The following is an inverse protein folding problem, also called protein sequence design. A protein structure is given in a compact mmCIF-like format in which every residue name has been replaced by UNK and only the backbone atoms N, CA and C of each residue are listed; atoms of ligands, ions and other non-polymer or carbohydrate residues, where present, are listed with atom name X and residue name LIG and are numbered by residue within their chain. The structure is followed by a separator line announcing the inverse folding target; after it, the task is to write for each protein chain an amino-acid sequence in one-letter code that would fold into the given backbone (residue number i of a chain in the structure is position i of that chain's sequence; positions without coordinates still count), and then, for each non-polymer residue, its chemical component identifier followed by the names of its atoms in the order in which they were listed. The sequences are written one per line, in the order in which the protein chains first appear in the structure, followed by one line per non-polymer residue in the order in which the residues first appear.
data_IF_797489863653
#
_entry.id   IF_797489863653
#
_cell.length_a   1.000
_cell.length_b   1.000
_cell.length_c   1.000
_cell.angle_alpha   90.00
_cell.angle_beta   90.00
_cell.angle_gamma   90.00
#
_symmetry.space_group_name_H-M   'P 1'
#
loop_
_entity.id
_entity.type
_entity.pdbx_description
1 polymer ?
#
# COMPACT_ATOMS: atom_id res chain seq x y z
N UNK A 1 -0.63 17.71 10.26
CA UNK A 1 -0.45 16.65 8.98
C UNK A 1 -0.77 17.35 8.02
N UNK A 2 -0.06 17.28 7.25
CA UNK A 2 -0.54 17.55 5.57
C UNK A 2 0.58 17.06 4.67
N UNK A 3 0.21 16.95 3.10
CA UNK A 3 0.66 16.47 2.35
C UNK A 3 1.89 16.75 1.95
N UNK A 4 2.24 18.37 2.19
CA UNK A 4 3.23 18.62 2.26
C UNK A 4 4.30 18.13 3.23
N UNK A 5 4.36 17.89 4.40
CA UNK A 5 4.88 16.94 5.24
C UNK A 5 5.17 15.86 4.66
N UNK A 6 4.73 14.79 3.75
CA UNK A 6 4.93 13.74 3.44
C UNK A 6 6.19 13.87 1.77
N UNK A 7 5.53 14.90 1.19
CA UNK A 7 6.06 15.43 0.07
C UNK A 7 7.93 15.87 0.41
N UNK A 8 8.55 16.25 2.27
CA UNK A 8 9.08 16.88 2.60
C UNK A 8 10.31 15.32 3.14
N UNK A 9 9.65 14.62 3.05
CA UNK A 9 9.92 12.98 3.82
C UNK A 9 10.36 12.81 2.32
N UNK A 10 9.94 12.69 1.00
CA UNK A 10 10.28 12.47 0.18
C UNK A 10 11.69 12.59 -0.89
N UNK A 11 11.49 14.33 -0.41
CA UNK A 11 12.43 15.23 -0.96
C UNK A 11 13.63 14.87 -0.17
N UNK A 12 13.66 14.19 1.65
CA UNK A 12 14.24 14.02 2.31
C UNK A 12 15.40 12.72 2.24
N UNK A 13 14.36 12.20 1.20
CA UNK A 13 15.15 10.50 1.18
C UNK A 13 15.72 10.23 -0.23
N UNK A 14 15.38 11.65 -0.89
CA UNK A 14 15.58 11.73 -2.72
C UNK A 14 14.60 10.78 -3.79
N UNK A 15 13.24 10.39 -3.25
CA UNK A 15 12.64 9.69 -3.62
C UNK A 15 11.50 10.10 -5.11
N UNK A 16 11.18 9.78 -5.43
CA UNK A 16 10.28 10.59 -6.26
C UNK A 16 8.62 10.13 -6.85
N UNK A 17 7.72 11.28 -6.42
CA UNK A 17 6.37 10.75 -7.14
C UNK A 17 5.52 11.44 -7.50
N UNK A 18 4.57 11.42 -8.47
CA UNK A 18 3.58 12.05 -8.70
C UNK A 18 2.65 12.61 -8.26
N UNK A 19 2.25 13.81 -8.82
CA UNK A 19 0.83 14.49 -7.97
C UNK A 19 -0.42 14.09 -8.27
N UNK A 20 -1.19 13.35 -7.49
CA UNK A 20 -2.36 12.79 -7.96
C UNK A 20 -3.44 13.86 -7.83
N UNK A 21 -3.46 14.58 -6.68
CA UNK A 21 -4.50 15.66 -6.66
C UNK A 21 -3.88 17.03 -5.69
N UNK A 22 -4.75 17.92 -5.25
CA UNK A 22 -4.31 18.94 -4.08
C UNK A 22 -3.65 18.07 -2.83
N UNK A 23 -4.23 16.98 -2.65
CA UNK A 23 -4.44 16.46 -1.53
C UNK A 23 -3.63 14.86 -1.50
N UNK A 24 -2.66 14.29 -2.92
CA UNK A 24 -2.01 13.11 -3.00
C UNK A 24 -1.40 12.90 -3.84
N UNK A 25 0.05 11.98 -3.12
CA UNK A 25 0.58 11.86 -4.56
C UNK A 25 0.67 10.32 -4.87
N UNK A 26 1.39 10.13 -6.16
CA UNK A 26 1.27 8.63 -6.19
C UNK A 26 3.12 8.20 -5.99
N UNK A 27 3.23 7.06 -5.59
CA UNK A 27 4.31 6.58 -6.16
C UNK A 27 4.62 4.91 -6.40
N UNK A 28 5.34 4.57 -6.18
CA UNK A 28 5.82 2.94 -6.28
C UNK A 28 7.04 2.60 -5.59
N UNK A 29 6.77 1.51 -4.73
CA UNK A 29 8.08 0.77 -4.47
C UNK A 29 8.31 -0.65 -4.66
N UNK A 30 9.53 -1.46 -4.73
CA UNK A 30 9.05 -2.86 -5.04
C UNK A 30 8.12 -3.07 -6.04
N UNK A 31 7.85 -2.38 -7.24
CA UNK A 31 7.32 -2.95 -8.27
C UNK A 31 5.50 -2.52 -7.66
N UNK A 32 5.27 -2.28 -6.30
CA UNK A 32 4.12 -2.19 -6.08
C UNK A 32 3.30 -0.28 -6.36
N UNK A 33 2.83 -0.31 -6.22
CA UNK A 33 2.27 0.91 -6.74
C UNK A 33 1.56 1.65 -5.29
N UNK A 34 1.49 2.83 -5.29
CA UNK A 34 0.89 3.53 -3.50
C UNK A 34 0.61 4.96 -3.87
N UNK A 35 -0.77 5.47 -3.37
CA UNK A 35 -1.05 6.50 -3.06
C UNK A 35 -0.79 6.69 -1.90
N UNK A 36 -0.24 7.60 -1.43
CA UNK A 36 -0.69 8.61 -0.09
C UNK A 36 -1.29 9.88 0.36
N UNK A 37 -2.49 9.76 0.52
CA UNK A 37 -3.61 10.63 0.82
C UNK A 37 -3.55 11.21 1.64
N UNK A 38 -3.78 12.95 2.57
CA UNK A 38 -4.59 13.28 3.63
C UNK A 38 -5.81 13.47 3.16
N UNK A 39 -6.62 12.22 4.10
CA UNK A 39 -7.75 12.17 4.07
C UNK A 39 -8.37 13.04 5.02
N UNK A 40 -8.40 13.96 5.94
CA UNK A 40 -8.41 15.34 6.90
C UNK A 40 -9.29 13.86 7.76
N UNK A 41 -8.52 13.87 9.20
CA UNK A 41 -7.41 13.91 9.75
C UNK A 41 -6.45 13.30 9.46
N UNK A 42 -6.25 12.44 8.90
CA UNK A 42 -5.25 11.52 8.75
C UNK A 42 -4.55 11.29 7.13
N UNK A 43 -3.48 10.72 7.28
CA UNK A 43 -2.79 10.37 6.46
C UNK A 43 -2.65 9.15 6.08
N UNK A 44 -3.29 8.55 4.94
CA UNK A 44 -3.34 7.07 4.54
C UNK A 44 -2.31 6.70 3.48
N UNK A 45 -1.50 5.40 3.83
CA UNK A 45 -0.80 4.63 2.77
C UNK A 45 -1.49 3.74 2.27
N UNK A 46 -1.90 3.56 1.09
CA UNK A 46 -2.73 3.10 0.61
C UNK A 46 -2.08 2.45 -1.03
N UNK A 47 -2.64 1.01 -1.26
CA UNK A 47 -2.51 0.18 -2.39
C UNK A 47 -3.30 -0.85 -2.70
N UNK A 48 -4.33 -1.06 -3.85
CA UNK A 48 -5.02 -2.01 -4.51
C UNK A 48 -4.53 -2.88 -5.25
N UNK A 49 -4.21 -3.77 -4.62
CA UNK A 49 -3.26 -5.15 -6.08
C UNK A 49 -4.11 -5.73 -6.62
N UNK A 50 -4.46 -5.87 -7.84
CA UNK A 50 -5.08 -6.40 -8.75
C UNK A 50 -4.87 -6.90 -9.72
N UNK A 51 -4.63 -8.34 -10.22
CA UNK A 51 -3.74 -9.31 -11.37
C UNK A 51 -4.81 -9.86 -11.89
N UNK A 52 -4.79 -10.18 -12.88
CA UNK A 52 -5.86 -10.49 -14.46
C UNK A 52 -6.03 -12.05 -13.69
N UNK A 53 -4.65 -13.08 -13.47
CA UNK A 53 -4.64 -14.46 -12.68
C UNK A 53 -5.05 -14.46 -11.24
N UNK A 54 -6.30 -13.78 -10.51
CA UNK A 54 -6.88 -13.39 -9.69
C UNK A 54 -8.30 -13.07 -9.50
N UNK A 55 -8.98 -14.14 -10.39
CA UNK A 55 -10.74 -14.30 -10.52
C UNK A 55 -11.46 -13.68 -9.42
N UNK A 56 -12.75 -13.39 -10.00
CA UNK A 56 -13.53 -13.45 -8.92
C UNK A 56 -13.92 -13.95 -8.11
N UNK A 57 -13.35 -15.45 -8.52
CA UNK A 57 -14.41 -16.51 -7.65
C UNK A 57 -12.84 -16.75 -6.75
N UNK A 58 -11.91 -16.13 -6.37
CA UNK A 58 -11.64 -15.91 -5.17
C UNK A 58 -11.56 -15.50 -3.99
N UNK A 59 -12.57 -14.69 -4.23
CA UNK A 59 -12.84 -13.63 -3.18
C UNK A 59 -12.92 -14.46 -1.86
N UNK A 60 -14.00 -15.14 -1.78
CA UNK A 60 -13.69 -16.00 -0.44
C UNK A 60 -12.61 -16.30 0.03
N UNK A 61 -11.44 -16.79 -0.40
CA UNK A 61 -10.25 -17.11 -0.10
C UNK A 61 -9.44 -16.08 0.37
N UNK A 62 -9.30 -15.44 -0.39
CA UNK A 62 -8.48 -13.78 -0.22
C UNK A 62 -9.05 -13.03 0.95
N UNK A 63 -10.49 -12.96 1.16
CA UNK A 63 -11.55 -12.66 2.49
C UNK A 63 -10.51 -13.47 3.91
N UNK A 64 -10.68 -14.42 3.13
CA UNK A 64 -10.17 -15.54 4.49
C UNK A 64 -8.39 -15.14 4.66
N UNK A 65 -7.39 -15.38 4.16
CA UNK A 65 -6.75 -14.92 4.04
C UNK A 65 -6.23 -13.20 4.73
N UNK A 66 -6.88 -12.78 4.44
CA UNK A 66 -7.36 -11.63 4.66
C UNK A 66 -7.34 -11.10 6.38
N UNK A 67 -8.42 -11.58 6.88
CA UNK A 67 -8.68 -11.93 8.38
C UNK A 67 -7.79 -12.12 8.64
N UNK A 68 -6.38 -13.63 8.01
CA UNK A 68 -6.12 -14.05 8.74
C UNK A 68 -4.95 -13.17 9.47
N UNK A 69 -4.09 -12.43 8.36
CA UNK A 69 -3.15 -11.36 8.07
C UNK A 69 -3.67 -10.18 8.80
N UNK A 70 -4.57 -10.04 9.10
CA UNK A 70 -5.35 -8.32 10.07
C UNK A 70 -5.34 -9.07 11.52
N UNK A 71 -5.67 -10.21 11.92
CA UNK A 71 -5.32 -10.94 12.90
C UNK A 71 -3.48 -11.06 13.35
N UNK A 72 -3.24 -11.52 12.93
CA UNK A 72 -2.06 -11.85 13.07
C UNK A 72 -0.51 -10.53 13.04
N UNK A 73 -0.97 -9.36 12.09
CA UNK A 73 -0.08 -8.28 11.73
C UNK A 73 -0.89 -7.04 12.61
N UNK A 74 0.37 -6.11 12.98
CA UNK A 74 -0.81 -5.09 13.73
C UNK A 74 -0.85 -3.54 12.83
N UNK A 75 0.04 -3.99 11.81
CA UNK A 75 -0.04 -3.07 10.26
C UNK A 75 -0.02 -4.18 8.94
N UNK A 76 -0.18 -3.45 7.95
CA UNK A 76 -1.42 -2.55 7.57
C UNK A 76 -2.50 -3.25 7.95
N UNK A 77 -3.69 -2.39 7.55
CA UNK A 77 -4.94 -3.43 7.25
C UNK A 77 -5.22 -3.76 5.80
N UNK A 78 -5.95 -4.75 5.49
CA UNK A 78 -5.93 -5.65 4.57
C UNK A 78 -7.92 -5.89 4.39
N UNK A 79 -7.31 -5.95 3.22
CA UNK A 79 -9.46 -6.15 2.90
C UNK A 79 -9.32 -6.66 1.38
N UNK A 80 -10.35 -7.70 1.04
CA UNK A 80 -10.55 -8.80 0.27
C UNK A 80 -11.52 -7.54 -1.07
N UNK A 81 -11.17 -7.12 -1.64
CA UNK A 81 -12.23 -6.35 -2.88
C UNK A 81 -12.76 -6.97 -3.85
N UNK A 82 -13.59 -6.45 -4.82
CA UNK A 82 -14.35 -7.24 -5.64
C UNK A 82 -14.32 -5.82 -6.29
N UNK A 83 -13.32 -6.28 -8.04
CA UNK A 83 -13.47 -5.51 -8.72
C UNK A 83 -14.19 -6.21 -9.90
N UNK A 84 -15.62 -6.07 -10.22
CA UNK A 84 -16.98 -6.79 -10.98
C UNK A 84 -16.39 -5.94 -12.51
N UNK A 85 -15.79 -4.86 -12.57
CA UNK A 85 -15.33 -4.56 -13.94
C UNK A 85 -14.53 -5.52 -14.63
N UNK A 86 -13.55 -5.43 -13.92
CA UNK A 86 -12.33 -6.75 -14.18
C UNK A 86 -12.65 -7.86 -14.00
N UNK A 87 -13.80 -8.76 -13.31
CA UNK A 87 -13.49 -9.50 -12.92
C UNK A 87 -12.80 -10.37 -12.06
N UNK A 88 -11.93 -9.18 -11.46
CA UNK A 88 -10.70 -9.75 -10.69
C UNK A 88 -11.27 -9.94 -8.97
N UNK A 89 -10.08 -10.87 -7.78
CA UNK A 89 -10.51 -10.45 -6.83
C UNK A 89 -9.50 -9.01 -6.08
N UNK A 90 -9.25 -8.31 -5.83
CA UNK A 90 -8.34 -6.98 -5.53
C UNK A 90 -7.89 -7.62 -4.29
N UNK A 91 -7.19 -6.89 -3.46
CA UNK A 91 -6.81 -6.82 -2.00
C UNK A 91 -6.34 -4.85 -1.92
N UNK A 92 -7.24 -4.88 -1.13
CA UNK A 92 -7.07 -3.26 -0.26
C UNK A 92 -6.18 -3.63 0.51
N UNK A 93 -4.89 -2.09 0.28
CA UNK A 93 -3.90 -2.42 1.65
C UNK A 93 -4.25 -1.02 2.46
N UNK A 94 -3.68 -1.15 3.53
CA UNK A 94 -4.17 0.46 3.96
C UNK A 94 -3.69 0.74 5.12
N UNK A 95 -2.36 1.69 5.59
CA UNK A 95 -1.86 1.91 6.81
C UNK A 95 -2.31 3.47 6.93
N UNK A 96 -2.75 3.72 8.18
CA UNK A 96 -3.41 5.12 8.60
C UNK A 96 -2.87 6.20 9.60
N UNK A 97 -2.46 7.01 9.37
CA UNK A 97 -1.30 8.02 10.72
C UNK A 97 -2.63 8.80 11.23
N UNK A 98 -3.14 8.72 12.46
CA UNK A 98 -4.26 9.43 12.88
C UNK A 98 -3.43 10.70 13.00
N UNK A 99 -4.26 11.77 12.51
CA UNK A 99 -4.14 13.33 12.72
C UNK A 99 -4.81 14.00 14.16
N UNK A 100 -5.23 13.33 15.25
CA UNK A 100 -5.46 13.77 16.20
C UNK A 100 -4.46 14.11 17.24
N UNK A 101 -2.67 13.76 16.55
CA UNK A 101 -1.61 13.55 17.78
C UNK A 101 -0.91 14.62 16.48
N UNK A 102 -0.12 15.32 17.63
CA UNK A 102 1.08 16.04 17.13
C UNK A 102 2.74 15.37 16.97
N UNK A 103 3.40 15.20 15.46
CA UNK A 103 4.49 14.46 15.47
C UNK A 103 5.89 15.10 15.24
N UNK A 104 6.32 15.25 16.15
CA UNK A 104 8.17 15.52 15.58
C UNK A 104 8.16 15.14 14.53
N UNK A 105 9.03 15.76 13.45
CA UNK A 105 9.76 15.55 12.08
C UNK A 105 10.01 14.19 12.27
N UNK A 106 10.89 13.85 12.84
CA UNK A 106 11.25 12.16 13.19
C UNK A 106 10.40 11.40 13.49
N UNK A 107 9.48 11.87 14.22
CA UNK A 107 8.48 11.13 14.48
C UNK A 107 7.11 10.78 13.12
N UNK A 108 7.21 11.97 12.88
CA UNK A 108 6.41 11.71 11.39
C UNK A 108 6.76 10.97 10.39
N UNK A 109 8.71 11.05 9.97
CA UNK A 109 8.90 10.33 9.17
C UNK A 109 9.13 8.44 9.43
N UNK A 110 9.55 8.26 10.65
CA UNK A 110 9.53 6.99 10.94
C UNK A 110 8.06 5.98 10.60
N UNK A 111 6.75 6.81 10.79
CA UNK A 111 5.66 6.52 10.66
C UNK A 111 5.33 6.24 9.13
N UNK A 112 5.78 7.59 8.17
CA UNK A 112 5.75 7.69 6.57
C UNK A 112 6.71 6.44 6.35
N UNK A 113 7.62 6.62 6.86
CA UNK A 113 8.30 4.69 6.33
C UNK A 113 7.78 3.20 6.76
N UNK A 114 7.58 3.44 7.65
CA UNK A 114 6.47 1.90 8.17
C UNK A 114 5.58 1.86 7.61
N UNK A 115 5.13 2.97 7.29
CA UNK A 115 3.72 2.41 6.88
C UNK A 115 3.38 2.43 5.27
N UNK A 116 4.87 2.51 4.21
CA UNK A 116 4.93 2.61 2.91
C UNK A 116 5.51 0.83 3.51
N UNK A 117 6.90 0.51 4.32
CA UNK A 117 7.43 -0.77 3.93
C UNK A 117 6.54 -1.66 4.72
N UNK A 118 5.38 -1.65 5.68
CA UNK A 118 4.43 -2.01 5.36
C UNK A 118 3.24 -2.50 4.74
N UNK A 119 2.54 -1.32 4.02
CA UNK A 119 1.84 -1.60 2.54
C UNK A 119 2.76 -2.40 1.64
N UNK A 120 3.99 -1.80 1.08
CA UNK A 120 4.29 -2.81 0.11
C UNK A 120 4.92 -4.43 0.80
N UNK A 121 5.47 -4.81 1.92
CA UNK A 121 5.69 -6.19 2.35
C UNK A 121 3.93 -6.97 2.47
N UNK A 122 3.17 -6.23 2.42
CA UNK A 122 1.54 -6.97 2.47
C UNK A 122 1.33 -7.47 0.95
N UNK A 123 1.37 -6.13 0.33
CA UNK A 123 0.86 -6.24 -0.97
C UNK A 123 1.69 -7.64 -1.51
N UNK A 124 3.40 -7.50 -1.79
CA UNK A 124 4.13 -8.64 -1.98
C UNK A 124 3.90 -9.87 -1.44
N UNK A 125 3.32 -9.58 0.03
CA UNK A 125 3.16 -10.96 0.80
C UNK A 125 1.68 -11.95 0.40
N UNK A 126 0.58 -11.01 0.00
CA UNK A 126 -0.27 -10.96 -0.92
C UNK A 126 -0.31 -12.04 -2.45
N UNK A 127 0.75 -11.21 -3.51
CA UNK A 127 1.01 -11.86 -4.61
C UNK A 127 1.76 -13.24 -4.33
N UNK A 128 2.56 -13.09 -3.15
CA UNK A 128 3.44 -14.60 -3.28
C UNK A 128 2.58 -15.68 -3.06
N UNK A 129 1.40 -15.49 -2.24
CA UNK A 129 0.40 -16.67 -2.11
C UNK A 129 -0.48 -16.81 -2.95
N UNK A 130 -1.38 -15.73 -3.85
CA UNK A 130 -2.19 -16.10 -4.89
C UNK A 130 -1.61 -16.15 -6.24
N UNK A 131 -0.71 -15.36 -6.59
CA UNK A 131 0.12 -15.10 -7.78
C UNK A 131 1.28 -15.26 -7.91
N UNK A 132 1.98 -16.44 -6.86
CA UNK A 132 3.36 -16.17 -7.45
C UNK A 132 4.27 -16.06 -9.00
N UNK A 133 3.53 -16.20 -9.51
CA UNK A 133 4.36 -15.83 -10.92
C UNK A 133 4.43 -14.58 -11.16
N UNK A 134 3.58 -13.47 -10.71
CA UNK A 134 3.64 -12.12 -10.56
C UNK A 134 4.67 -11.70 -9.99
N UNK A 135 5.09 -12.13 -8.97
CA UNK A 135 6.18 -12.03 -7.86
C UNK A 135 7.29 -12.33 -8.47
N UNK A 136 7.88 -13.77 -8.82
CA UNK A 136 8.50 -13.75 -10.06
C UNK A 136 9.16 -12.86 -10.86
N UNK A 137 8.14 -12.20 -11.90
CA UNK A 137 8.11 -11.49 -12.85
C UNK A 137 8.58 -10.17 -12.72
N UNK A 138 7.93 -9.89 -11.09
CA UNK A 138 8.50 -8.44 -10.89
C UNK A 138 9.76 -8.19 -10.31
N UNK A 139 10.25 -9.72 -9.57
CA UNK A 139 11.63 -9.82 -8.99
C UNK A 139 12.93 -9.95 -10.50
N UNK A 140 12.35 -10.77 -11.05
CA UNK A 140 13.28 -10.90 -13.13
C UNK A 140 13.32 -9.23 -13.40
N UNK A 141 12.28 -8.18 -13.71
CA UNK A 141 12.11 -7.12 -14.19
C UNK A 141 12.48 -5.89 -13.35
N UNK A 142 12.59 -6.08 -12.01
CA UNK A 142 12.93 -5.31 -11.27
C UNK A 142 14.51 -4.30 -11.18
N UNK A 143 14.85 -3.22 -11.23
CA UNK A 143 15.47 -2.95 -11.27
C UNK A 143 16.47 -2.65 -9.81
N UNK A 144 17.68 -3.29 -10.00
CA UNK A 144 18.30 -3.13 -8.88
C UNK A 144 18.33 -1.36 -8.24
N UNK A 145 17.58 -1.68 -6.77
CA UNK A 145 17.57 -0.71 -6.06
C UNK A 145 18.83 -0.19 -4.99
#
# INVERSE_FOLDING_TARGET
LSIQRVKDVFAKQGWQFDEASEFAIRTGFSRIGLEIAHIAPNINVISSVAVDSIGADRYEDIRNWAEQYNYTKAYPTVTALKDEERGVTALGVAYSLPGHWEYTDAQFESHILTGIQGVVTASRDFLAEFAPEVTQRLDEEAPQD
#
